data_IF_443254053834
#
_entry.id   IF_443254053834
#
_cell.length_a   1.000
_cell.length_b   1.000
_cell.length_c   1.000
_cell.angle_alpha   90.00
_cell.angle_beta   90.00
_cell.angle_gamma   90.00
#
_symmetry.space_group_name_H-M   'P 1'
#
loop_
_entity.id
_entity.type
_entity.pdbx_description
1 polymer ?
#
# COMPACT_ATOMS: atom_id res chain seq x y z
N UNK A 1 -29.51 29.38 -20.86
CA UNK A 1 -28.78 27.75 -19.97
C UNK A 1 -27.25 27.83 -19.26
N UNK A 2 -27.73 27.30 -18.46
CA UNK A 2 -26.70 27.77 -17.12
C UNK A 2 -26.11 26.47 -16.72
N UNK A 3 -25.16 25.45 -16.84
CA UNK A 3 -24.37 24.65 -16.75
C UNK A 3 -24.76 24.17 -14.92
N UNK A 4 -25.46 23.85 -14.67
CA UNK A 4 -25.43 23.21 -13.02
C UNK A 4 -24.67 22.33 -12.81
N UNK A 5 -23.58 22.37 -12.34
CA UNK A 5 -22.35 21.74 -12.29
C UNK A 5 -22.22 21.20 -10.59
N UNK A 6 -22.24 19.89 -10.49
CA UNK A 6 -21.72 19.18 -9.00
C UNK A 6 -21.26 19.73 -8.31
N UNK A 7 -21.08 20.39 -7.18
CA UNK A 7 -19.85 20.49 -6.82
C UNK A 7 -19.48 19.65 -5.73
N UNK A 8 -20.51 18.87 -5.09
CA UNK A 8 -19.99 17.55 -4.70
C UNK A 8 -19.02 16.79 -5.65
N UNK A 9 -19.42 16.45 -6.43
CA UNK A 9 -18.34 15.70 -7.61
C UNK A 9 -17.30 16.44 -7.67
N UNK A 10 -16.94 17.97 -7.95
CA UNK A 10 -15.74 18.50 -8.21
C UNK A 10 -14.89 18.23 -6.83
N UNK A 11 -15.65 18.54 -5.62
CA UNK A 11 -14.55 18.21 -4.58
C UNK A 11 -14.07 16.76 -4.07
N UNK A 12 -15.23 15.96 -4.74
CA UNK A 12 -14.75 14.30 -4.87
C UNK A 12 -13.38 13.93 -5.06
N UNK A 13 -13.32 14.53 -6.99
CA UNK A 13 -12.61 14.75 -7.35
C UNK A 13 -11.29 15.45 -7.17
N UNK A 14 -11.33 16.70 -6.81
CA UNK A 14 -10.26 17.23 -5.85
C UNK A 14 -9.44 16.39 -4.65
N UNK A 15 -10.02 15.73 -3.77
CA UNK A 15 -9.78 15.02 -2.86
C UNK A 15 -9.01 13.64 -3.55
N UNK A 16 -9.85 13.32 -4.54
CA UNK A 16 -8.76 12.12 -5.05
C UNK A 16 -7.70 12.61 -5.65
N UNK A 17 -7.52 13.73 -6.03
CA UNK A 17 -6.26 14.06 -7.01
C UNK A 17 -4.76 14.68 -6.11
N UNK A 18 -5.45 14.89 -4.71
CA UNK A 18 -5.13 15.01 -3.46
C UNK A 18 -4.08 13.68 -2.94
N UNK A 19 -4.90 12.81 -3.02
CA UNK A 19 -4.23 11.48 -2.12
C UNK A 19 -3.64 10.90 -3.12
N UNK A 20 -3.56 11.16 -4.85
CA UNK A 20 -3.04 10.57 -5.49
C UNK A 20 -1.69 11.49 -5.46
N UNK A 21 -1.73 12.09 -5.90
CA UNK A 21 -0.07 13.35 -5.11
C UNK A 21 0.75 12.97 -4.12
N UNK A 22 -0.11 13.12 -2.61
CA UNK A 22 0.82 12.11 -1.62
C UNK A 22 0.91 11.09 -1.73
N UNK A 23 0.09 10.15 -1.82
CA UNK A 23 0.77 8.24 -2.38
C UNK A 23 1.84 8.35 -3.20
N UNK A 24 1.79 9.00 -4.79
CA UNK A 24 3.10 9.77 -5.25
C UNK A 24 4.56 9.78 -4.37
N UNK A 25 4.14 11.06 -3.86
CA UNK A 25 5.04 11.70 -2.55
C UNK A 25 5.71 10.48 -1.98
N UNK A 26 4.56 9.50 -1.17
CA UNK A 26 5.04 8.71 0.02
C UNK A 26 5.77 7.73 -1.06
N UNK A 27 5.62 7.24 -1.93
CA UNK A 27 5.88 6.09 -2.56
C UNK A 27 7.81 6.65 -3.33
N UNK A 28 7.91 7.86 -3.95
CA UNK A 28 9.30 8.70 -3.63
C UNK A 28 9.80 8.61 -2.41
N UNK A 29 9.55 9.16 -1.19
CA UNK A 29 9.81 9.01 -0.25
C UNK A 29 10.47 7.68 0.94
N UNK A 30 9.49 6.73 0.80
CA UNK A 30 9.33 5.47 1.59
C UNK A 30 9.75 4.67 0.59
N UNK A 31 10.54 4.63 -0.80
CA UNK A 31 10.43 3.61 -2.05
C UNK A 31 9.53 2.23 -1.83
N UNK A 32 9.00 2.44 -0.89
CA UNK A 32 8.05 0.72 -1.04
C UNK A 32 6.55 1.25 -0.52
N UNK A 33 5.72 0.67 -1.09
CA UNK A 33 4.30 0.96 -0.64
C UNK A 33 4.04 0.23 0.83
N UNK A 34 3.31 0.51 1.61
CA UNK A 34 2.52 -0.60 3.38
C UNK A 34 2.35 -1.65 2.19
N UNK A 35 1.94 -1.59 1.40
CA UNK A 35 1.42 -2.88 0.93
C UNK A 35 2.69 -4.10 0.16
N UNK A 36 3.27 -3.69 -0.45
CA UNK A 36 4.69 -4.49 -0.57
C UNK A 36 5.33 -4.78 1.00
N UNK A 37 5.40 -3.79 1.73
CA UNK A 37 5.97 -4.15 3.04
C UNK A 37 5.29 -4.59 4.04
N UNK A 38 4.15 -4.99 3.63
CA UNK A 38 3.57 -6.18 4.61
C UNK A 38 3.22 -7.75 3.64
N UNK A 39 3.19 -7.85 2.29
CA UNK A 39 3.93 -8.97 1.71
C UNK A 39 5.21 -9.44 2.26
N UNK A 40 6.37 -8.59 1.85
CA UNK A 40 7.31 -8.95 2.26
C UNK A 40 7.87 -9.43 3.41
N UNK A 41 7.05 -9.01 4.67
CA UNK A 41 6.57 -9.24 5.67
C UNK A 41 5.93 -10.59 5.91
N UNK A 42 4.90 -10.78 5.26
CA UNK A 42 4.41 -12.10 5.32
C UNK A 42 5.40 -13.10 4.32
N UNK A 43 5.39 -13.25 3.45
CA UNK A 43 6.61 -14.32 2.83
C UNK A 43 7.82 -14.25 3.55
N UNK A 44 8.44 -13.44 4.50
CA UNK A 44 9.38 -13.71 4.84
C UNK A 44 9.15 -14.03 6.57
N UNK A 45 8.24 -14.25 6.98
CA UNK A 45 7.18 -15.11 7.89
C UNK A 45 6.88 -16.50 7.58
N UNK A 46 6.26 -16.89 6.23
CA UNK A 46 6.42 -18.23 6.12
C UNK A 46 7.78 -18.90 5.51
N UNK A 47 8.50 -18.03 5.29
CA UNK A 47 10.17 -18.53 4.91
C UNK A 47 10.49 -18.99 5.97
N UNK A 48 10.61 -18.30 7.14
CA UNK A 48 10.87 -18.81 8.37
C UNK A 48 9.79 -19.91 8.69
N UNK A 49 8.78 -19.72 8.94
CA UNK A 49 7.68 -21.19 9.40
C UNK A 49 8.30 -22.28 8.64
N UNK A 50 9.04 -22.66 7.36
CA UNK A 50 9.27 -23.91 6.51
C UNK A 50 10.63 -23.88 7.35
N UNK A 51 11.63 -22.78 7.36
CA UNK A 51 12.60 -23.37 7.90
C UNK A 51 13.04 -23.93 9.61
N UNK A 52 11.92 -23.21 10.33
CA UNK A 52 11.75 -24.00 11.43
C UNK A 52 11.13 -25.12 11.17
N UNK A 53 10.04 -25.63 10.95
CA UNK A 53 9.18 -26.80 10.02
C UNK A 53 10.38 -27.85 9.46
N UNK A 54 10.79 -27.37 9.03
CA UNK A 54 12.40 -28.14 8.37
C UNK A 54 13.64 -28.17 9.07
N UNK A 55 13.74 -27.60 10.32
CA UNK A 55 14.44 -27.87 11.50
C UNK A 55 14.39 -28.89 12.43
N UNK A 56 15.34 -30.07 12.23
CA UNK A 56 15.51 -31.18 12.85
C UNK A 56 16.32 -30.88 13.83
N UNK A 57 15.57 -31.33 15.45
CA UNK A 57 16.00 -30.87 16.66
C UNK A 57 17.27 -31.70 16.43
N UNK A 58 18.71 -31.40 16.18
CA UNK A 58 19.79 -32.23 16.56
C UNK A 58 20.25 -31.92 17.43
N UNK A 59 19.66 -33.23 18.17
CA UNK A 59 20.07 -33.49 19.68
C UNK A 59 19.40 -33.51 21.15
#
# INVERSE_FOLDING_TARGET
>A
MGNVINLNQFRKKKARAERRVQADENAVRHGRSKADKDHDAAQAEKSRDQHEAHKREDE
#
